data_IF_067743707887
#
_entry.id   IF_067743707887
#
_cell.length_a   1.000
_cell.length_b   1.000
_cell.length_c   1.000
_cell.angle_alpha   90.00
_cell.angle_beta   90.00
_cell.angle_gamma   90.00
#
_symmetry.space_group_name_H-M   'P 1'
#
loop_
_entity.id
_entity.type
_entity.pdbx_description
1 polymer ?
#
# COMPACT_ATOMS: atom_id res chain seq x y z
N UNK A 1 12.18 9.59 13.16
CA UNK A 1 11.21 9.27 12.40
C UNK A 1 10.47 9.88 12.83
N UNK A 2 8.88 9.58 11.62
CA UNK A 2 8.08 10.07 12.09
C UNK A 2 7.20 8.81 11.26
N UNK A 3 6.23 8.33 11.81
CA UNK A 3 4.82 7.62 11.43
C UNK A 3 3.53 7.97 11.27
N UNK A 4 3.15 7.49 9.97
CA UNK A 4 1.65 8.27 9.32
C UNK A 4 1.12 7.29 8.71
N UNK A 5 -0.15 7.85 9.14
CA UNK A 5 -1.32 6.52 8.33
C UNK A 5 -1.27 7.72 6.94
N UNK A 6 -1.18 6.99 5.18
CA UNK A 6 -1.24 7.58 4.18
C UNK A 6 -2.43 7.09 3.49
N UNK A 7 -3.29 8.41 3.36
CA UNK A 7 -4.66 8.35 2.53
C UNK A 7 -3.97 8.90 0.84
N UNK A 8 -4.52 7.89 0.11
CA UNK A 8 -4.29 8.16 -1.10
C UNK A 8 -5.32 7.64 -2.32
N UNK A 9 -5.32 8.16 -3.36
CA UNK A 9 -6.98 7.62 -4.29
C UNK A 9 -5.62 6.96 -5.31
N UNK A 10 -6.04 5.83 -5.67
CA UNK A 10 -5.54 4.99 -6.72
C UNK A 10 -5.55 5.11 -7.91
N UNK A 11 -5.16 5.76 -8.84
CA UNK A 11 -5.19 5.21 -10.37
C UNK A 11 -5.92 4.45 -11.00
N UNK A 12 -7.13 4.31 -10.88
CA UNK A 12 -7.53 3.13 -11.39
C UNK A 12 -7.31 2.39 -12.43
N UNK A 13 -6.87 2.96 -13.78
CA UNK A 13 -6.08 2.34 -14.35
C UNK A 13 -5.02 2.23 -14.37
N UNK A 14 -3.85 2.55 -13.67
CA UNK A 14 -2.73 2.17 -13.59
C UNK A 14 -2.43 0.90 -12.54
N UNK A 15 -3.67 0.69 -11.69
CA UNK A 15 -3.62 -0.03 -10.65
C UNK A 15 -2.77 -1.30 -10.95
N UNK A 16 -3.10 -2.07 -11.92
CA UNK A 16 -2.94 -3.37 -12.38
C UNK A 16 -1.19 -3.36 -12.61
N UNK A 17 -0.77 -1.87 -13.15
CA UNK A 17 0.92 -1.80 -12.81
C UNK A 17 1.80 -1.88 -12.08
N UNK A 18 0.62 -0.76 -10.87
CA UNK A 18 1.52 -1.34 -9.20
C UNK A 18 1.74 -2.10 -9.25
N UNK A 19 0.39 -3.38 -9.06
CA UNK A 19 0.20 -4.29 -8.57
C UNK A 19 1.74 -5.29 -9.59
N UNK A 20 1.93 -5.26 -10.75
CA UNK A 20 3.23 -5.29 -11.23
C UNK A 20 4.53 -5.21 -10.83
N UNK A 21 5.12 -3.79 -10.35
CA UNK A 21 5.79 -3.37 -9.35
C UNK A 21 6.08 -3.79 -8.68
N UNK A 22 5.11 -4.24 -7.58
CA UNK A 22 5.38 -4.55 -6.05
C UNK A 22 5.74 -6.18 -6.61
N UNK A 23 5.00 -7.06 -7.07
CA UNK A 23 5.45 -8.32 -7.39
C UNK A 23 6.68 -8.74 -7.97
N UNK A 24 7.39 -7.43 -9.06
CA UNK A 24 8.87 -7.93 -9.35
C UNK A 24 9.33 -7.45 -8.73
N UNK A 25 9.91 -7.19 -7.76
CA UNK A 25 10.62 -6.25 -6.80
C UNK A 25 11.35 -5.01 -6.69
N UNK A 26 10.51 -4.13 -7.92
CA UNK A 26 10.77 -2.78 -8.47
C UNK A 26 10.81 -2.36 -7.13
N UNK A 27 9.91 -1.97 -6.17
CA UNK A 27 9.64 -0.95 -5.58
C UNK A 27 10.58 -1.32 -4.15
N UNK A 28 10.43 -2.55 -3.81
CA UNK A 28 11.23 -2.85 -2.62
C UNK A 28 12.94 -2.90 -2.70
N UNK A 29 13.40 -2.49 -3.87
CA UNK A 29 14.42 -2.70 -4.37
C UNK A 29 15.12 -1.05 -4.11
N UNK A 30 13.90 -0.47 -3.93
CA UNK A 30 14.28 1.34 -3.99
C UNK A 30 15.30 1.30 -2.67
N UNK A 31 16.16 2.55 -2.42
CA UNK A 31 16.71 2.59 -1.31
C UNK A 31 16.56 4.02 -0.95
N UNK A 32 16.55 4.40 0.09
CA UNK A 32 16.42 3.89 1.03
C UNK A 32 15.21 3.68 1.95
N UNK A 33 13.98 4.13 1.27
CA UNK A 33 12.46 3.66 1.62
C UNK A 33 11.43 2.37 1.18
N UNK A 34 12.28 1.58 -0.17
CA UNK A 34 12.18 0.82 -0.46
C UNK A 34 11.23 -0.42 0.27
N UNK A 35 12.04 -0.87 0.86
CA UNK A 35 11.26 -1.96 1.67
C UNK A 35 9.72 -1.65 2.30
N UNK A 36 10.13 -0.65 3.39
CA UNK A 36 8.41 -0.06 3.87
C UNK A 36 7.93 0.45 2.94
N UNK A 37 8.06 1.33 1.99
CA UNK A 37 6.88 1.39 0.74
C UNK A 37 6.18 0.29 0.08
N UNK A 38 6.80 -0.72 -0.18
CA UNK A 38 6.81 -2.18 -0.49
C UNK A 38 5.81 -2.88 0.49
N UNK A 39 5.92 -2.87 1.98
CA UNK A 39 5.12 -3.58 3.04
C UNK A 39 4.21 -2.77 2.91
N UNK A 40 3.76 -0.94 2.88
CA UNK A 40 2.74 -0.40 3.48
C UNK A 40 1.73 -0.91 1.98
N UNK A 41 2.26 -0.78 0.83
CA UNK A 41 0.99 -1.31 -0.30
C UNK A 41 1.05 -2.41 -0.59
N UNK A 42 1.69 -3.40 0.05
CA UNK A 42 1.29 -4.77 0.23
C UNK A 42 -0.34 -5.15 0.73
N UNK A 43 0.00 -4.52 2.10
CA UNK A 43 -0.60 -4.19 3.07
C UNK A 43 -2.06 -3.56 3.21
N UNK A 44 -2.04 -2.43 1.88
CA UNK A 44 -2.70 -1.54 2.06
C UNK A 44 -4.31 -1.63 1.89
N UNK A 45 -5.03 -0.89 2.15
CA UNK A 45 -6.61 -1.11 2.65
C UNK A 45 -7.36 -0.07 2.15
N UNK A 46 -8.56 -0.24 1.67
CA UNK A 46 -9.32 0.33 0.74
C UNK A 46 -11.02 1.05 1.26
N UNK A 47 -11.14 2.32 1.74
CA UNK A 47 -12.21 2.62 2.35
C UNK A 47 -12.91 3.79 1.42
N UNK A 48 -13.82 4.01 1.03
CA UNK A 48 -14.73 5.02 0.33
C UNK A 48 -14.20 5.69 -0.85
N UNK A 49 -13.31 4.78 -1.56
CA UNK A 49 -12.23 5.22 -2.86
C UNK A 49 -10.98 5.58 -2.78
N UNK A 50 -10.47 5.64 -1.68
CA UNK A 50 -8.95 6.34 -0.89
C UNK A 50 -8.41 4.70 -0.48
N UNK A 51 -6.94 4.77 -0.74
CA UNK A 51 -6.14 3.22 -0.43
C UNK A 51 -5.85 4.00 1.10
N UNK A 52 -5.17 3.37 2.10
CA UNK A 52 -4.46 3.91 3.14
C UNK A 52 -3.59 2.46 3.68
N UNK A 53 -2.45 2.89 3.83
CA UNK A 53 -1.69 2.03 4.67
C UNK A 53 -0.65 2.69 5.61
N UNK A 54 0.47 2.41 6.61
CA UNK A 54 0.77 3.25 7.29
C UNK A 54 2.39 3.05 6.31
N UNK A 55 3.37 4.39 6.83
CA UNK A 55 4.37 3.86 6.64
C UNK A 55 5.59 5.32 7.29
N UNK A 56 6.79 4.98 7.67
CA UNK A 56 7.85 5.54 9.02
C UNK A 56 9.02 6.16 7.66
N UNK A 57 8.90 7.50 8.24
CA UNK A 57 9.46 8.60 7.33
C UNK A 57 10.20 9.40 7.45
N UNK A 58 11.08 10.10 6.30
CA UNK A 58 12.00 10.94 7.74
C UNK A 58 12.10 11.79 6.36
N UNK A 59 11.68 12.02 5.70
CA UNK A 59 11.88 13.31 4.87
C UNK A 59 10.78 14.51 5.50
N UNK A 60 10.79 15.43 4.70
CA UNK A 60 10.53 16.60 4.59
C UNK A 60 10.33 17.62 3.54
N UNK A 61 9.03 17.57 2.84
CA UNK A 61 8.01 16.95 3.25
C UNK A 61 7.83 15.96 3.75
N UNK A 62 6.86 15.35 4.14
CA UNK A 62 6.43 14.09 4.47
C UNK A 62 6.36 12.92 2.77
N UNK A 63 6.90 11.86 2.77
CA UNK A 63 7.17 10.90 1.43
C UNK A 63 7.85 11.36 0.68
N UNK A 64 8.82 12.53 0.60
CA UNK A 64 8.76 13.60 -0.23
C UNK A 64 10.01 12.24 -1.61
N UNK A 65 10.49 11.42 -0.73
CA UNK A 65 11.26 10.70 -1.98
C UNK A 65 10.18 9.18 -2.67
N UNK A 66 9.26 9.18 -1.67
CA UNK A 66 8.20 7.83 -2.18
C UNK A 66 7.58 8.62 -3.37
N UNK A 67 7.32 9.87 -3.21
CA UNK A 67 6.61 10.52 -4.11
C UNK A 67 7.05 10.83 -5.19
N UNK A 68 8.22 11.37 -5.35
CA UNK A 68 8.88 11.26 -6.59
C UNK A 68 8.74 10.01 -7.31
N UNK A 69 9.49 8.99 -6.65
CA UNK A 69 9.98 7.57 -6.91
C UNK A 69 8.85 6.77 -7.54
N UNK A 70 7.87 6.61 -6.90
CA UNK A 70 6.47 5.71 -7.14
C UNK A 70 5.24 6.45 -7.13
N UNK A 71 4.91 6.84 -5.64
CA UNK A 71 3.69 7.71 -5.72
C UNK A 71 2.50 8.35 -6.68
N UNK A 72 3.42 9.50 -7.31
CA UNK A 72 3.09 10.49 -8.04
C UNK A 72 2.11 10.10 -9.07
N UNK A 73 3.12 9.14 -9.62
CA UNK A 73 2.28 8.17 -10.70
C UNK A 73 1.28 7.51 -10.65
N UNK A 74 1.32 6.75 -9.37
CA UNK A 74 -0.12 5.55 -9.21
C UNK A 74 -1.27 6.49 -8.64
N UNK A 75 -1.05 7.54 -8.06
CA UNK A 75 -2.17 8.33 -6.93
C UNK A 75 -2.11 9.40 -7.10
N UNK A 76 -3.33 10.01 -6.88
CA UNK A 76 -4.06 11.27 -6.37
C UNK A 76 -3.98 11.68 -5.21
N UNK A 77 -4.13 12.64 -4.80
CA UNK A 77 -4.68 13.68 -3.44
C UNK A 77 -4.22 12.85 -2.02
N UNK A 78 -2.27 12.91 -2.33
CA UNK A 78 -1.98 12.26 -1.31
C UNK A 78 -2.00 13.00 0.16
N UNK A 79 -2.90 12.65 1.04
CA UNK A 79 -2.12 13.12 2.36
C UNK A 79 -1.75 12.08 3.29
N UNK A 80 -1.50 12.49 4.73
CA UNK A 80 -0.91 11.94 5.93
C UNK A 80 -1.17 12.59 7.00
N UNK A 81 -1.22 11.54 7.71
CA UNK A 81 -1.77 11.82 8.93
C UNK A 81 -0.90 11.40 10.30
N UNK A 82 -0.20 12.07 11.18
CA UNK A 82 0.68 11.33 12.02
C UNK A 82 -0.15 10.78 12.85
N UNK A 83 0.55 9.25 13.28
CA UNK A 83 0.43 8.69 14.53
C UNK A 83 1.59 8.28 15.49
N UNK A 84 1.29 7.90 16.64
CA UNK A 84 2.34 7.29 17.55
C UNK A 84 2.91 6.61 17.06
N UNK A 85 2.61 5.26 16.72
CA UNK A 85 3.26 3.92 16.46
C UNK A 85 2.85 3.36 15.40
N UNK A 86 3.67 2.40 14.32
CA UNK A 86 3.02 1.70 13.75
C UNK A 86 1.74 1.23 13.82
N UNK A 87 1.94 0.25 15.40
CA UNK A 87 0.65 -0.39 15.59
C UNK A 87 -0.75 0.77 15.72
N UNK A 88 -0.49 1.75 15.84
CA UNK A 88 -1.72 2.83 16.37
C UNK A 88 -2.34 2.91 15.07
N UNK A 89 -0.99 3.29 13.58
CA UNK A 89 -1.70 3.47 12.51
C UNK A 89 -2.52 2.49 11.86
N UNK A 90 -1.78 1.23 12.06
CA UNK A 90 -2.31 -0.53 11.74
C UNK A 90 -3.49 -0.69 12.28
N UNK A 91 -4.01 -0.77 13.67
CA UNK A 91 -5.00 -0.77 14.35
C UNK A 91 -6.44 0.21 13.65
N UNK A 92 -5.85 1.45 13.32
CA UNK A 92 -6.88 2.01 12.68
C UNK A 92 -7.83 1.66 11.14
N UNK A 93 -6.73 0.96 10.48
CA UNK A 93 -7.74 0.58 9.34
C UNK A 93 -7.22 -0.76 8.74
N UNK A 94 -6.75 -1.52 9.44
CA UNK A 94 -6.86 -2.84 9.69
C UNK A 94 -8.08 -3.66 9.03
N UNK A 95 -9.17 -3.24 9.76
CA UNK A 95 -10.75 -3.81 9.75
C UNK A 95 -10.91 -3.18 8.18
N UNK A 96 -10.32 -2.53 7.36
CA UNK A 96 -10.99 -2.41 6.08
C UNK A 96 -10.79 -3.20 4.88
N UNK A 97 -11.28 -3.15 3.98
CA UNK A 97 -11.26 -4.73 2.85
C UNK A 97 -9.35 -4.24 2.42
N UNK A 98 -8.93 -4.77 1.96
CA UNK A 98 -7.48 -4.99 1.27
C UNK A 98 -7.58 -4.63 0.07
N UNK A 99 -6.64 -3.75 -0.25
CA UNK A 99 -6.53 -3.01 -1.47
C UNK A 99 -6.55 -3.83 -2.77
N UNK A 100 -5.49 -5.28 -2.78
CA UNK A 100 -5.25 -6.30 -3.50
C UNK A 100 -6.37 -7.49 -3.22
N UNK A 101 -7.06 -7.79 -4.24
CA UNK A 101 -7.90 -9.03 -3.71
C UNK A 101 -6.66 -10.47 -3.85
N UNK A 102 -6.87 -10.81 -2.98
CA UNK A 102 -6.22 -11.99 -3.02
C UNK A 102 -7.71 -13.34 -2.78
N UNK A 103 -6.85 -13.86 -4.05
CA UNK A 103 -7.67 -15.55 -4.28
C UNK A 103 -7.03 -16.43 -3.80
N UNK A 104 -7.65 -16.91 -2.51
CA UNK A 104 -7.32 -18.19 -2.04
C UNK A 104 -8.03 -19.17 -2.53
N UNK A 105 -7.47 -19.37 -3.59
CA UNK A 105 -7.79 -20.31 -3.97
C UNK A 105 -7.43 -20.82 -4.15
N UNK A 106 -7.90 -21.77 -4.12
CA UNK A 106 -8.42 -21.64 -3.98
C UNK A 106 -8.93 -22.88 -4.59
N UNK A 107 -8.84 -22.63 -5.10
CA UNK A 107 -8.40 -23.01 -5.39
C UNK A 107 -9.00 -23.57 -5.74
N UNK A 108 -9.35 -24.25 -6.49
CA UNK A 108 -9.70 -24.60 -6.64
C UNK A 108 -9.03 -25.48 -7.28
N UNK A 109 -9.34 -25.71 -7.37
CA UNK A 109 -8.80 -25.77 -6.77
C UNK A 109 -8.89 -25.62 -6.42
N UNK A 110 -9.48 -26.10 -6.20
CA UNK A 110 -9.76 -26.18 -5.61
C UNK A 110 -9.74 -25.93 -5.39
N UNK A 111 -10.95 -26.41 -4.96
CA UNK A 111 -10.47 -26.23 -5.49
C UNK A 111 -10.66 -26.02 -5.34
N UNK A 112 -11.17 -27.02 -5.38
CA UNK A 112 -11.31 -26.52 -5.53
C UNK A 112 -11.23 -26.20 -4.93
N UNK A 113 -11.64 -26.86 -5.23
CA UNK A 113 -11.50 -26.64 -5.20
C UNK A 113 -11.69 -26.58 -4.58
N UNK A 114 -12.26 -27.04 -4.99
CA UNK A 114 -12.31 -26.65 -4.92
C UNK A 114 -12.49 -26.48 -4.65
N UNK A 115 -12.15 -27.27 -4.93
CA UNK A 115 -12.83 -26.57 -4.67
C UNK A 115 -12.49 -26.27 -5.20
N UNK A 116 -13.07 -26.96 -5.30
CA UNK A 116 -12.90 -26.96 -5.73
C UNK A 116 -12.85 -27.00 -5.65
#
# INVERSE_FOLDING_TARGET
>A
MTIYVVKAKPKEDLRADLRQELSSGKISSLRPFGEELHHGLENARMFEGYAYWVEEDYCSPPLAMERRSVLDRYFDEITVEQVESDEEGWNRIKDRPMLWKRYTFISPYSCIIYGI
#
